data_IF_444466681591
#
_entry.id   IF_444466681591
#
_cell.length_a   1.000
_cell.length_b   1.000
_cell.length_c   1.000
_cell.angle_alpha   90.00
_cell.angle_beta   90.00
_cell.angle_gamma   90.00
#
_symmetry.space_group_name_H-M   'P 1'
#
loop_
_entity.id
_entity.type
_entity.pdbx_description
1 polymer ?
#
# COMPACT_ATOMS: atom_id res chain seq x y z
N UNK A 1 11.94 -17.43 -1.91
CA UNK A 1 10.87 -16.19 -3.01
C UNK A 1 12.66 -15.44 -2.69
N UNK A 2 13.05 -14.55 -3.87
CA UNK A 2 13.80 -13.60 -3.60
C UNK A 2 13.59 -12.13 -3.26
N UNK A 3 14.22 -11.37 -2.91
CA UNK A 3 13.89 -9.70 -2.84
C UNK A 3 13.23 -9.07 -3.89
N UNK A 4 12.05 -8.82 -3.70
CA UNK A 4 11.29 -8.31 -4.94
C UNK A 4 11.45 -6.51 -4.99
N UNK A 5 12.73 -6.48 -4.46
CA UNK A 5 13.29 -5.00 -3.89
C UNK A 5 13.67 -3.80 -5.08
N UNK A 6 12.56 -2.85 -5.68
CA UNK A 6 13.18 -1.18 -6.69
C UNK A 6 13.61 -0.68 -5.73
N UNK A 7 12.58 -0.81 -4.23
CA UNK A 7 12.75 0.13 -3.32
C UNK A 7 13.68 -0.67 -1.89
N UNK A 8 14.40 -0.09 -1.36
CA UNK A 8 15.14 -0.80 0.09
C UNK A 8 14.64 -0.35 0.99
N UNK A 9 13.06 -0.03 1.04
CA UNK A 9 11.95 0.39 2.47
C UNK A 9 11.30 -1.16 2.47
N UNK A 10 11.59 -1.62 2.79
CA UNK A 10 10.54 -3.18 3.43
C UNK A 10 10.10 -2.65 4.66
N UNK A 11 8.53 -2.76 4.67
CA UNK A 11 7.19 -2.59 5.28
C UNK A 11 7.59 -3.04 6.56
N UNK A 12 8.79 -3.00 7.76
CA UNK A 12 9.23 -4.12 8.57
C UNK A 12 7.98 -3.69 9.62
N UNK A 13 7.35 -2.83 10.08
CA UNK A 13 6.40 -2.41 10.98
C UNK A 13 4.89 -2.83 10.93
N UNK A 14 4.64 -3.37 9.31
CA UNK A 14 3.43 -4.08 9.35
C UNK A 14 2.28 -2.53 8.90
N UNK A 15 2.80 -1.47 8.71
CA UNK A 15 1.39 -0.34 8.84
C UNK A 15 1.93 0.12 6.77
N UNK A 16 2.57 -0.48 6.16
CA UNK A 16 2.59 -0.51 4.82
C UNK A 16 2.27 -1.49 3.92
N UNK A 17 0.69 -1.63 3.95
CA UNK A 17 0.05 -2.61 3.23
C UNK A 17 -0.32 -2.40 2.04
N UNK A 18 0.17 -3.48 1.49
CA UNK A 18 0.44 -4.01 0.03
C UNK A 18 -0.88 -4.61 -0.30
N UNK A 19 -1.32 -6.30 0.38
CA UNK A 19 -2.53 -6.53 0.35
C UNK A 19 -3.55 -6.48 1.37
N UNK A 20 -4.57 -6.23 1.69
CA UNK A 20 -5.48 -6.80 2.82
C UNK A 20 -5.67 -8.15 2.49
N UNK A 21 -6.01 -9.02 1.57
CA UNK A 21 -6.52 -10.01 1.52
C UNK A 21 -5.53 -11.40 2.23
N UNK A 22 -4.49 -11.10 2.41
CA UNK A 22 -3.08 -12.02 2.34
C UNK A 22 -2.35 -12.01 3.49
N UNK A 23 -2.14 -12.82 4.04
CA UNK A 23 -1.53 -12.60 5.81
C UNK A 23 -0.02 -12.19 5.19
N UNK A 24 0.61 -11.23 5.98
CA UNK A 24 2.42 -10.85 5.24
C UNK A 24 3.16 -12.52 5.79
N UNK A 25 3.92 -12.80 4.71
CA UNK A 25 4.77 -14.01 4.83
C UNK A 25 5.68 -14.09 5.78
N UNK A 26 5.71 -13.43 6.00
CA UNK A 26 6.80 -13.23 7.37
C UNK A 26 5.87 -13.31 8.68
N UNK A 27 4.91 -13.33 8.86
CA UNK A 27 4.32 -13.69 9.90
C UNK A 27 3.54 -15.53 9.64
N UNK A 28 3.68 -16.16 8.76
CA UNK A 28 3.61 -17.66 8.64
C UNK A 28 3.02 -17.67 7.35
N UNK A 29 1.70 -18.75 8.00
CA UNK A 29 0.42 -19.28 6.83
C UNK A 29 -0.78 -18.88 7.44
N UNK A 30 -1.59 -18.86 6.41
CA UNK A 30 -3.01 -18.56 6.72
C UNK A 30 -3.69 -19.64 7.99
N UNK A 31 -2.99 -21.03 7.84
CA UNK A 31 -3.64 -22.38 8.42
C UNK A 31 -2.85 -22.32 10.02
N UNK A 32 -1.60 -21.60 10.03
CA UNK A 32 -0.77 -21.19 11.59
C UNK A 32 -1.65 -19.95 12.18
N UNK A 33 -2.17 -19.06 11.39
CA UNK A 33 -3.13 -17.83 12.11
C UNK A 33 -4.36 -18.47 12.23
N UNK A 34 -5.43 -19.58 11.53
CA UNK A 34 -6.16 -19.90 11.99
C UNK A 34 -6.38 -20.67 13.20
N UNK A 35 -5.12 -21.41 13.33
CA UNK A 35 -4.82 -22.12 14.65
C UNK A 35 -4.24 -21.25 15.48
N UNK A 36 -4.07 -20.44 15.78
CA UNK A 36 -3.48 -19.85 16.85
C UNK A 36 -5.14 -18.95 16.81
N UNK A 37 -5.88 -18.91 16.18
CA UNK A 37 -7.19 -17.65 16.43
C UNK A 37 -8.40 -18.99 17.29
N UNK A 38 -8.30 -20.38 16.91
CA UNK A 38 -8.97 -21.07 17.17
C UNK A 38 -8.19 -21.86 18.46
N UNK A 39 -6.98 -21.66 18.66
CA UNK A 39 -6.26 -22.44 19.91
C UNK A 39 -6.61 -20.89 21.30
N UNK A 40 -7.02 -19.70 20.56
CA UNK A 40 -7.18 -18.62 21.79
C UNK A 40 -8.73 -18.76 22.27
N UNK A 41 -9.70 -19.06 21.32
CA UNK A 41 -10.87 -19.38 21.54
C UNK A 41 -11.40 -20.43 22.09
N UNK A 42 -10.78 -21.30 22.15
CA UNK A 42 -10.86 -22.32 23.08
C UNK A 42 -10.09 -21.93 24.77
N UNK A 43 -9.48 -21.13 24.89
CA UNK A 43 -9.66 -20.32 26.03
C UNK A 43 -10.20 -19.25 26.74
N UNK A 44 -10.98 -18.80 25.88
CA UNK A 44 -11.85 -18.11 25.97
C UNK A 44 -11.16 -16.44 25.99
N UNK A 45 -10.07 -16.50 25.06
CA UNK A 45 -9.65 -15.17 24.77
C UNK A 45 -9.98 -15.05 23.33
N UNK A 46 -10.64 -13.69 23.33
CA UNK A 46 -11.07 -12.74 21.80
C UNK A 46 -9.90 -12.54 21.32
N UNK A 47 -10.22 -12.28 19.69
CA UNK A 47 -8.59 -11.73 19.14
C UNK A 47 -8.87 -10.63 18.39
N UNK A 48 -8.85 -9.50 18.22
CA UNK A 48 -8.78 -8.43 16.95
C UNK A 48 -7.67 -8.13 16.47
N UNK A 49 -8.10 -7.65 14.94
CA UNK A 49 -6.67 -7.21 13.90
C UNK A 49 -7.09 -5.77 14.06
N UNK A 50 -5.79 -5.07 14.25
CA UNK A 50 -5.45 -3.57 14.15
C UNK A 50 -4.98 -3.86 12.23
N UNK A 51 -6.08 -2.83 11.90
CA UNK A 51 -5.80 -2.87 10.23
C UNK A 51 -5.77 -1.41 9.97
N UNK A 52 -4.96 -1.55 9.48
CA UNK A 52 -4.75 0.40 8.63
C UNK A 52 -5.26 0.65 7.24
N UNK A 53 -6.14 1.05 7.44
CA UNK A 53 -7.20 1.38 5.89
C UNK A 53 -6.71 3.31 5.47
N UNK A 54 -5.92 4.08 6.24
CA UNK A 54 -5.89 5.10 5.69
C UNK A 54 -5.23 5.38 5.15
N UNK A 55 -4.25 4.58 4.51
CA UNK A 55 -3.24 4.41 3.44
C UNK A 55 -2.49 2.99 3.15
N UNK A 56 -1.97 3.12 2.34
CA UNK A 56 -1.18 2.22 1.32
C UNK A 56 0.13 1.80 1.61
N UNK A 57 0.95 0.80 1.20
CA UNK A 57 2.68 1.10 0.79
C UNK A 57 2.93 1.80 -0.60
N UNK A 58 3.77 2.15 -0.61
CA UNK A 58 4.53 3.04 -1.50
C UNK A 58 3.95 2.07 -2.87
N UNK A 59 3.68 2.88 -3.75
CA UNK A 59 3.54 2.22 -5.09
C UNK A 59 4.83 2.82 -5.65
N UNK A 60 5.57 0.61 -5.54
CA UNK A 60 6.88 0.22 -6.53
C UNK A 60 6.34 0.26 -8.19
N UNK A 61 7.55 0.48 -8.75
CA UNK A 61 7.39 -0.52 -9.92
C UNK A 61 7.03 -1.61 -9.91
N UNK A 62 7.89 -2.54 -9.56
CA UNK A 62 7.58 -4.17 -9.53
C UNK A 62 6.03 -4.20 -8.80
N UNK A 63 5.25 -3.86 -7.97
CA UNK A 63 3.92 -3.49 -7.61
C UNK A 63 2.75 -3.33 -9.07
N UNK A 64 2.94 -2.18 -9.22
CA UNK A 64 2.96 -1.50 -10.92
C UNK A 64 2.26 -2.62 -12.05
N UNK A 65 3.68 -3.11 -11.84
CA UNK A 65 4.06 -4.27 -13.13
C UNK A 65 3.13 -5.66 -12.66
N UNK A 66 3.25 -5.45 -11.64
CA UNK A 66 2.77 -7.42 -11.32
C UNK A 66 1.17 -7.36 -11.07
N UNK A 67 0.49 -6.43 -9.75
CA UNK A 67 -0.46 -5.98 -9.97
C UNK A 67 -1.27 -5.33 -10.90
N UNK A 68 -0.48 -4.75 -12.06
CA UNK A 68 -1.40 -3.88 -13.48
C UNK A 68 -1.91 -2.78 -12.92
N UNK A 69 -1.84 -1.94 -11.77
CA UNK A 69 -2.08 -0.61 -11.35
C UNK A 69 -0.95 0.40 -11.74
N UNK A 70 -1.77 1.95 -11.87
CA UNK A 70 -0.97 3.17 -12.11
C UNK A 70 -0.75 3.02 -13.56
N UNK A 71 0.15 4.23 -13.93
CA UNK A 71 0.46 4.76 -14.98
C UNK A 71 1.52 5.01 -15.10
N UNK A 72 2.56 4.88 -15.98
CA UNK A 72 3.43 5.15 -16.34
C UNK A 72 3.64 6.78 -17.52
N UNK A 73 4.62 7.83 -17.53
CA UNK A 73 4.47 8.66 -18.77
C UNK A 73 5.20 8.24 -19.90
N UNK A 74 6.32 6.99 -19.66
CA UNK A 74 6.70 5.99 -20.68
C UNK A 74 6.24 5.35 -21.34
N UNK A 75 6.29 4.71 -22.43
CA UNK A 75 4.98 4.26 -23.63
C UNK A 75 5.99 3.50 -25.04
N UNK A 76 5.40 2.20 -25.03
CA UNK A 76 6.10 1.20 -26.31
C UNK A 76 7.57 1.30 -25.85
N UNK A 77 8.40 1.55 -27.46
CA UNK A 77 10.37 1.27 -27.30
C UNK A 77 10.90 2.10 -26.10
N UNK A 78 10.09 3.29 -25.72
CA UNK A 78 11.10 3.94 -25.08
C UNK A 78 11.18 3.41 -23.20
N UNK A 79 9.59 3.02 -22.86
CA UNK A 79 9.41 1.89 -21.75
C UNK A 79 10.23 1.16 -21.42
N UNK A 80 10.60 0.12 -22.52
CA UNK A 80 10.97 -1.21 -22.83
C UNK A 80 12.85 -0.98 -22.40
N UNK A 81 13.35 0.59 -23.28
CA UNK A 81 14.87 0.98 -23.03
C UNK A 81 14.92 1.30 -21.73
N UNK A 82 13.95 2.08 -21.24
CA UNK A 82 14.04 2.79 -19.48
C UNK A 82 14.10 1.59 -18.41
N UNK A 83 12.97 0.95 -18.28
CA UNK A 83 13.04 0.20 -17.20
C UNK A 83 13.36 -1.22 -17.83
N UNK A 84 13.01 -2.06 -19.19
CA UNK A 84 13.41 -3.51 -19.66
C UNK A 84 11.84 -3.94 -19.39
N UNK A 85 12.15 -5.25 -19.39
CA UNK A 85 10.66 -5.90 -19.62
C UNK A 85 10.61 -6.42 -18.12
N UNK A 86 11.71 -6.55 -17.55
CA UNK A 86 11.44 -6.72 -15.89
C UNK A 86 11.18 -5.22 -15.09
N UNK A 87 10.61 -4.22 -14.62
CA UNK A 87 10.64 -3.08 -13.89
C UNK A 87 11.48 -3.26 -12.62
N UNK A 88 12.18 -4.08 -12.60
CA UNK A 88 12.59 -4.94 -10.83
C UNK A 88 13.79 -4.77 -11.26
N UNK A 89 14.38 -4.62 -12.66
CA UNK A 89 15.69 -4.50 -13.36
C UNK A 89 16.47 -3.16 -13.38
N UNK A 90 15.49 -1.75 -13.11
CA UNK A 90 15.65 -0.35 -13.52
C UNK A 90 16.55 -0.40 -12.12
N UNK A 91 17.29 0.78 -12.29
CA UNK A 91 18.73 1.12 -11.69
C UNK A 91 18.94 2.73 -11.85
N UNK A 92 19.14 3.21 -10.40
CA UNK A 92 19.48 4.90 -10.84
C UNK A 92 20.61 5.30 -11.76
N UNK A 93 20.77 5.68 -12.65
CA UNK A 93 21.89 6.28 -13.11
C UNK A 93 22.96 7.84 -12.43
N UNK A 94 23.39 8.13 -12.95
CA UNK A 94 24.22 8.99 -12.53
C UNK A 94 23.71 10.29 -11.74
N UNK A 95 23.63 10.68 -10.55
CA UNK A 95 22.52 11.57 -10.18
C UNK A 95 21.40 11.05 -9.84
N UNK A 96 20.90 10.30 -10.02
CA UNK A 96 19.70 9.49 -9.45
C UNK A 96 19.93 8.92 -7.91
N UNK A 97 18.62 8.78 -7.54
CA UNK A 97 18.63 7.92 -6.42
C UNK A 97 17.41 6.71 -6.92
N UNK A 98 17.29 5.74 -5.69
CA UNK A 98 16.28 5.06 -5.75
C UNK A 98 14.85 5.67 -5.92
N UNK A 99 14.64 6.52 -5.19
CA UNK A 99 13.13 7.45 -5.86
C UNK A 99 12.82 7.98 -6.99
N UNK A 100 14.24 8.19 -8.15
CA UNK A 100 14.15 9.02 -8.91
C UNK A 100 12.96 7.87 -10.00
N UNK A 101 12.76 6.98 -9.79
CA UNK A 101 11.74 6.00 -10.49
C UNK A 101 10.23 6.80 -10.55
N UNK A 102 9.94 7.84 -9.66
CA UNK A 102 8.66 8.31 -9.67
C UNK A 102 8.51 9.32 -10.59
N UNK A 103 9.50 10.00 -11.30
CA UNK A 103 9.59 10.63 -11.98
C UNK A 103 8.63 9.85 -13.12
N UNK A 104 9.07 9.11 -13.17
CA UNK A 104 8.50 7.99 -14.37
C UNK A 104 7.01 8.04 -14.41
N UNK A 105 6.57 8.02 -12.87
CA UNK A 105 4.92 7.59 -13.02
C UNK A 105 3.92 8.80 -12.88
N UNK A 106 3.03 8.81 -13.70
CA UNK A 106 1.90 9.61 -13.81
C UNK A 106 1.33 9.14 -13.07
N UNK A 107 0.53 10.39 -11.46
CA UNK A 107 -0.07 9.91 -10.21
C UNK A 107 -1.33 10.68 -10.79
N UNK A 108 -1.33 11.37 -11.70
CA UNK A 108 -2.54 11.85 -11.98
C UNK A 108 -3.66 11.38 -12.85
N UNK A 109 -3.46 10.27 -13.32
CA UNK A 109 -4.13 9.08 -14.41
C UNK A 109 -5.50 8.27 -13.40
N UNK A 110 -6.62 8.75 -13.57
CA UNK A 110 -7.75 8.26 -12.49
C UNK A 110 -7.69 7.07 -12.42
N UNK A 111 -7.81 6.79 -14.10
CA UNK A 111 -8.28 5.17 -14.46
C UNK A 111 -7.63 4.32 -14.09
N UNK A 112 -6.21 4.12 -14.23
CA UNK A 112 -4.99 3.69 -14.17
C UNK A 112 -5.20 3.15 -12.77
N UNK A 113 -5.12 4.51 -11.87
CA UNK A 113 -5.14 4.24 -10.08
C UNK A 113 -6.22 3.89 -9.38
N UNK A 114 -7.27 3.97 -9.97
CA UNK A 114 -8.27 3.06 -9.68
C UNK A 114 -8.67 1.94 -9.37
N UNK A 115 -7.53 1.39 -10.28
CA UNK A 115 -6.90 -0.03 -10.16
C UNK A 115 -6.65 -1.30 -8.83
N UNK A 116 -5.71 -0.20 -8.59
CA UNK A 116 -5.30 -0.12 -7.24
C UNK A 116 -6.79 -0.18 -6.26
N UNK A 117 -5.64 -0.31 -4.72
CA UNK A 117 -7.19 -0.15 -4.07
C UNK A 117 -8.06 0.71 -3.60
N UNK A 118 -9.54 0.72 -4.03
CA UNK A 118 -10.50 2.01 -4.63
C UNK A 118 -10.48 2.88 -3.44
N UNK A 119 -11.46 4.13 -3.84
CA UNK A 119 -11.50 4.88 -2.95
C UNK A 119 -12.35 4.68 -1.59
N UNK A 120 -13.05 3.50 -1.93
CA UNK A 120 -13.81 2.71 -0.68
C UNK A 120 -13.28 2.38 0.48
N UNK A 121 -11.64 2.27 -0.25
CA UNK A 121 -11.19 1.46 0.91
C UNK A 121 -9.97 2.20 1.50
N UNK A 122 -9.33 2.80 0.86
CA UNK A 122 -8.34 4.08 0.87
C UNK A 122 -8.11 5.63 0.76
N UNK A 123 -7.52 6.25 1.39
CA UNK A 123 -7.39 7.58 1.35
C UNK A 123 -6.15 8.16 1.00
N UNK A 124 -6.07 8.75 -0.29
CA UNK A 124 -4.67 9.51 -0.91
C UNK A 124 -4.94 10.16 -1.58
N UNK A 125 -3.47 11.08 -2.17
CA UNK A 125 -3.62 12.41 -2.78
C UNK A 125 -3.12 12.21 -4.38
N UNK A 126 -3.24 10.68 -4.97
CA UNK A 126 -3.10 10.13 -6.25
C UNK A 126 -4.21 10.18 -7.00
N UNK A 127 -4.20 11.04 -8.13
CA UNK A 127 -5.44 10.54 -9.36
C UNK A 127 -6.89 10.80 -8.56
N UNK A 128 -7.78 10.38 -8.70
CA UNK A 128 -9.41 9.90 -8.56
C UNK A 128 -9.15 9.78 -6.92
N UNK A 129 -8.72 9.63 -6.22
CA UNK A 129 -8.65 9.61 -4.51
C UNK A 129 -8.96 10.59 -3.83
N UNK A 130 -9.88 10.59 -2.79
CA UNK A 130 -10.43 11.78 -2.11
C UNK A 130 -9.11 12.13 -0.82
N UNK A 131 -8.83 13.43 -1.24
CA UNK A 131 -7.75 14.31 -0.45
C UNK A 131 -8.17 13.98 1.53
N UNK A 132 -6.78 13.45 1.91
CA UNK A 132 -6.82 13.26 3.34
C UNK A 132 -7.65 14.48 3.70
N UNK A 133 -8.77 14.45 4.71
CA UNK A 133 -9.07 15.94 5.11
C UNK A 133 -7.85 16.62 6.02
N UNK A 134 -7.82 18.06 5.76
CA UNK A 134 -6.99 19.12 6.43
C UNK A 134 -7.89 19.92 7.67
N UNK A 135 -7.52 19.41 8.67
CA UNK A 135 -8.26 19.49 9.96
C UNK A 135 -9.32 20.55 9.98
N UNK A 136 -10.73 20.01 9.73
CA UNK A 136 -11.90 20.86 10.39
C UNK A 136 -12.68 20.21 11.80
N UNK A 137 -12.62 20.41 12.81
CA UNK A 137 -13.39 20.14 14.01
C UNK A 137 -14.52 20.48 13.84
N UNK A 138 -15.70 19.69 13.60
CA UNK A 138 -17.15 19.97 13.99
C UNK A 138 -17.54 19.11 15.33
N UNK A 139 -17.97 19.97 16.08
CA UNK A 139 -18.38 19.24 17.33
C UNK A 139 -19.40 18.20 17.69
N UNK A 140 -19.96 18.09 16.06
CA UNK A 140 -21.11 17.07 16.84
C UNK A 140 -20.89 15.47 16.38
N UNK A 141 -19.29 14.76 15.92
CA UNK A 141 -19.04 13.70 16.40
C UNK A 141 -17.89 13.82 16.29
N UNK A 142 -17.76 13.21 17.48
CA UNK A 142 -15.80 12.95 18.03
C UNK A 142 -14.94 12.56 17.17
N UNK A 143 -15.10 13.07 15.70
CA UNK A 143 -13.96 12.55 15.18
C UNK A 143 -13.51 13.86 14.92
N UNK A 144 -11.80 13.43 15.38
CA UNK A 144 -10.62 14.45 15.11
C UNK A 144 -9.81 13.81 14.03
N UNK A 145 -9.81 14.18 12.47
CA UNK A 145 -9.01 13.41 11.30
C UNK A 145 -8.09 14.72 11.61
N UNK A 146 -6.99 13.97 11.79
CA UNK A 146 -5.36 15.11 11.45
C UNK A 146 -4.41 14.17 10.97
N UNK A 147 -3.57 14.58 9.89
CA UNK A 147 -2.87 13.91 8.42
C UNK A 147 -1.51 14.19 9.49
N UNK A 148 -1.09 13.73 10.74
CA UNK A 148 -0.02 14.71 11.35
C UNK A 148 0.58 13.37 12.61
N UNK A 149 -0.44 12.81 13.15
CA UNK A 149 -0.14 11.51 14.30
C UNK A 149 -0.86 10.26 13.91
N UNK A 150 -0.09 9.42 13.69
CA UNK A 150 -0.71 7.98 13.90
C UNK A 150 -2.32 7.90 14.02
N UNK A 151 -3.24 7.68 13.38
CA UNK A 151 -4.91 7.82 13.55
C UNK A 151 -4.77 6.12 12.75
N UNK A 152 -4.67 5.19 13.76
CA UNK A 152 -5.05 3.76 14.09
C UNK A 152 -6.16 3.37 13.56
N UNK A 153 -6.95 2.43 13.03
CA UNK A 153 -8.01 1.93 13.89
C UNK A 153 -9.44 2.31 12.63
N UNK A 154 -9.38 1.27 12.53
CA UNK A 154 -10.98 1.02 11.37
C UNK A 154 -11.41 -0.48 12.36
N UNK A 155 -11.94 -0.22 13.37
CA UNK A 155 -12.50 -1.28 14.49
C UNK A 155 -13.57 -1.52 13.79
N UNK A 156 -14.14 -3.08 13.20
CA UNK A 156 -15.21 -3.54 13.08
C UNK A 156 -15.27 -4.77 13.94
N UNK A 157 -16.03 -4.64 14.90
CA UNK A 157 -16.40 -5.52 15.66
C UNK A 157 -17.32 -6.96 14.78
N UNK A 158 -16.94 -8.20 14.85
CA UNK A 158 -17.53 -9.46 14.26
C UNK A 158 -17.72 -9.70 16.04
#
# INVERSE_FOLDING_TARGET
MAPKEISPHYAYHGYYTQDWTKLDANMGTEDDLRHLVDEAHKRGIRVLFDIVMNHVGYATLADMQEFQFGALYLQGDELKKTLGERWTDWKPGAGQSWHSFNDYINFSDKVAWEKWWGKKWIRTDIGDYDKPWLRRFDHVAGISAGSENGIHDAFRVA
#
